data_IF_398261979176
#
_entry.id   IF_398261979176
#
_cell.length_a   1.000
_cell.length_b   1.000
_cell.length_c   1.000
_cell.angle_alpha   90.00
_cell.angle_beta   90.00
_cell.angle_gamma   90.00
#
_symmetry.space_group_name_H-M   'P 1'
#
loop_
_entity.id
_entity.type
_entity.pdbx_description
1 polymer ?
#
# COMPACT_ATOMS: atom_id res chain seq x y z
N UNK A 1 9.91 -4.60 -6.20
CA UNK A 1 10.79 -4.08 -6.63
C UNK A 1 11.15 -2.59 -6.01
N UNK A 2 12.00 -2.07 -5.67
CA UNK A 2 12.45 -0.58 -5.33
C UNK A 2 13.04 -0.08 -6.27
N UNK A 3 12.49 -0.10 -7.73
CA UNK A 3 12.93 0.60 -8.97
C UNK A 3 13.69 1.80 -8.92
N UNK A 4 13.14 2.80 -7.97
CA UNK A 4 13.61 4.28 -7.60
C UNK A 4 14.94 4.29 -6.79
N UNK A 5 15.24 2.87 -6.25
CA UNK A 5 16.41 2.85 -5.71
C UNK A 5 17.58 2.63 -6.24
N UNK A 6 17.18 1.62 -7.39
CA UNK A 6 17.92 1.82 -8.80
C UNK A 6 18.39 2.77 -9.65
N UNK A 7 17.57 3.41 -9.88
CA UNK A 7 17.04 4.99 -10.45
C UNK A 7 18.15 5.45 -9.64
N UNK A 8 18.10 5.57 -8.40
CA UNK A 8 19.19 7.01 -7.86
C UNK A 8 20.58 6.27 -7.76
N UNK A 9 20.52 5.02 -7.47
CA UNK A 9 21.72 4.66 -7.89
C UNK A 9 22.47 5.06 -8.98
N UNK A 10 21.90 4.32 -9.88
CA UNK A 10 22.22 4.47 -11.25
C UNK A 10 22.68 6.19 -12.02
N UNK A 11 21.84 7.22 -11.56
CA UNK A 11 22.00 8.19 -11.22
C UNK A 11 23.39 9.30 -10.92
N UNK A 12 23.85 8.36 -9.42
CA UNK A 12 25.03 8.25 -9.06
C UNK A 12 26.34 7.87 -9.67
N UNK A 13 25.75 6.84 -10.83
CA UNK A 13 26.53 6.04 -11.37
C UNK A 13 27.47 5.11 -10.62
N UNK A 14 26.73 4.97 -9.55
CA UNK A 14 27.05 3.45 -8.62
C UNK A 14 26.80 2.66 -8.92
N UNK A 15 28.06 1.45 -8.43
CA UNK A 15 27.32 -0.04 -8.76
C UNK A 15 27.04 -0.27 -7.05
N UNK A 16 26.11 -1.46 -7.13
CA UNK A 16 25.90 -2.08 -6.32
C UNK A 16 26.76 -2.32 -4.69
N UNK A 17 27.95 -3.25 -5.53
CA UNK A 17 29.05 -2.77 -4.52
C UNK A 17 29.56 -1.37 -4.31
N UNK A 18 29.35 -0.45 -4.97
CA UNK A 18 30.19 0.82 -3.99
C UNK A 18 28.87 1.44 -3.22
N UNK A 19 27.58 1.57 -3.70
CA UNK A 19 26.48 1.48 -2.51
C UNK A 19 26.72 0.77 -0.87
N UNK A 20 26.94 -0.21 -1.35
CA UNK A 20 27.02 -1.58 0.09
C UNK A 20 28.16 -1.05 0.70
N UNK A 21 29.72 -0.73 0.00
CA UNK A 21 30.36 -0.04 1.05
C UNK A 21 29.92 1.34 1.57
N UNK A 22 29.83 2.61 0.64
CA UNK A 22 29.14 3.63 1.00
C UNK A 22 27.97 3.78 2.80
N UNK A 23 26.91 2.88 2.21
CA UNK A 23 25.87 2.41 3.34
C UNK A 23 26.42 1.76 4.47
N UNK A 24 27.57 0.86 4.23
CA UNK A 24 28.14 0.16 5.42
C UNK A 24 27.01 -0.93 5.47
N UNK A 25 26.72 -1.84 4.19
CA UNK A 25 25.71 -2.83 4.43
C UNK A 25 26.29 -3.43 3.39
N UNK A 26 25.70 -5.17 3.93
CA UNK A 26 25.98 -5.97 2.87
C UNK A 26 25.36 -6.34 1.30
N UNK A 27 26.07 -6.53 0.87
CA UNK A 27 25.91 -6.62 -1.17
C UNK A 27 24.59 -7.17 -1.03
N UNK A 28 24.66 -8.36 -0.58
CA UNK A 28 22.62 -9.30 -0.22
C UNK A 28 21.53 -8.13 0.07
N UNK A 29 22.13 -7.40 1.18
CA UNK A 29 20.57 -6.24 1.79
C UNK A 29 20.54 -5.28 0.47
N UNK A 30 21.57 -4.59 -0.33
CA UNK A 30 21.48 -3.73 -1.40
C UNK A 30 20.51 -4.43 -2.46
N UNK A 31 20.82 -5.71 -2.88
CA UNK A 31 19.84 -6.42 -3.88
C UNK A 31 18.96 -7.27 -3.42
N UNK A 32 18.53 -7.33 -1.88
CA UNK A 32 17.10 -7.39 -1.49
C UNK A 32 16.32 -6.34 -1.55
N UNK A 33 16.85 -5.10 -1.50
CA UNK A 33 16.13 -3.46 -0.92
C UNK A 33 15.82 -3.50 -2.88
N UNK A 34 16.67 -3.14 -3.64
CA UNK A 34 16.01 -3.15 -5.47
C UNK A 34 15.11 -4.12 -5.50
N UNK A 35 15.77 -5.28 -5.41
CA UNK A 35 14.77 -5.97 -5.83
C UNK A 35 13.07 -6.30 -5.32
N UNK A 36 13.05 -5.59 -3.79
CA UNK A 36 12.13 -5.14 -3.07
C UNK A 36 11.41 -6.40 -2.78
N UNK A 37 12.11 -7.40 -2.75
CA UNK A 37 11.79 -8.45 -1.98
C UNK A 37 11.51 -8.90 -0.39
N UNK A 38 11.90 -7.65 0.48
CA UNK A 38 11.43 -7.74 1.86
C UNK A 38 11.48 -6.26 2.08
N UNK A 39 10.59 -5.92 3.21
CA UNK A 39 10.21 -4.67 3.81
C UNK A 39 11.63 -3.75 4.43
N UNK A 40 12.30 -3.02 3.84
CA UNK A 40 13.49 -2.74 4.05
C UNK A 40 13.39 -2.24 5.66
N UNK A 41 13.89 -2.28 6.90
CA UNK A 41 13.77 -2.10 8.01
C UNK A 41 14.36 -0.40 8.21
N UNK A 42 13.85 0.24 9.17
CA UNK A 42 14.24 1.34 9.45
C UNK A 42 15.64 1.38 9.43
N UNK A 43 16.42 0.98 9.82
CA UNK A 43 17.76 1.00 10.21
C UNK A 43 18.52 1.11 9.03
N UNK A 44 18.04 0.03 8.22
CA UNK A 44 18.45 0.19 6.42
C UNK A 44 18.34 1.53 5.97
N UNK A 45 17.79 1.90 6.19
CA UNK A 45 16.85 3.40 5.70
C UNK A 45 18.01 4.92 5.88
N UNK A 46 17.93 4.29 7.34
CA UNK A 46 18.76 5.16 7.57
C UNK A 46 20.44 5.46 7.47
N UNK A 47 20.33 3.95 6.87
CA UNK A 47 22.40 3.72 6.29
C UNK A 47 22.13 4.19 4.89
N UNK A 48 20.93 3.65 4.28
CA UNK A 48 21.30 3.97 3.16
C UNK A 48 20.57 6.21 2.93
N UNK A 49 19.99 6.54 3.40
CA UNK A 49 19.61 8.09 3.55
C UNK A 49 21.41 9.17 3.90
N UNK A 50 21.95 8.18 4.86
CA UNK A 50 23.38 8.55 4.88
C UNK A 50 24.04 8.51 3.89
N UNK A 51 24.30 7.64 2.83
CA UNK A 51 24.97 7.29 1.80
C UNK A 51 24.77 7.85 0.70
N UNK A 52 23.17 8.24 0.33
CA UNK A 52 23.38 9.34 -0.86
C UNK A 52 22.52 10.52 -0.17
N UNK A 53 23.47 11.34 0.93
CA UNK A 53 23.25 12.59 1.28
C UNK A 53 21.54 12.99 1.66
N UNK A 54 20.96 12.41 1.73
CA UNK A 54 19.53 12.21 1.59
C UNK A 54 18.52 12.57 3.15
N UNK A 55 17.64 13.48 3.11
CA UNK A 55 16.85 13.35 4.52
C UNK A 55 15.66 11.93 4.63
N UNK A 56 15.92 11.14 5.88
CA UNK A 56 15.41 9.90 6.15
C UNK A 56 13.85 9.90 5.62
N UNK A 57 13.50 11.36 5.41
CA UNK A 57 12.03 11.45 4.76
C UNK A 57 11.84 11.25 3.79
N UNK A 58 12.74 11.75 2.61
CA UNK A 58 13.16 11.44 1.47
C UNK A 58 13.59 10.23 0.97
N UNK A 59 14.32 9.80 1.80
CA UNK A 59 14.45 8.10 1.62
C UNK A 59 13.51 7.34 1.88
N UNK A 60 13.12 7.86 2.87
CA UNK A 60 11.52 6.66 3.20
C UNK A 60 10.45 7.42 1.93
N UNK A 61 10.33 8.59 1.43
CA UNK A 61 9.45 8.63 0.18
C UNK A 61 9.87 7.90 -0.90
N UNK A 62 10.89 7.56 -1.07
CA UNK A 62 11.82 6.49 -2.22
C UNK A 62 11.74 5.48 -2.05
N UNK A 63 11.51 4.58 -0.91
CA UNK A 63 11.71 3.35 -0.43
C UNK A 63 9.89 3.07 -0.36
N UNK A 64 9.16 3.77 -0.55
CA UNK A 64 7.43 3.49 -0.47
C UNK A 64 6.98 3.44 -1.80
N UNK A 65 7.41 4.92 -2.64
CA UNK A 65 7.11 5.20 -3.95
C UNK A 65 7.48 3.68 -4.92
N UNK A 66 8.25 3.30 -4.73
CA UNK A 66 8.04 1.67 -5.52
C UNK A 66 7.34 0.40 -5.02
N UNK A 67 7.03 0.48 -3.59
CA UNK A 67 5.65 -0.31 -3.26
C UNK A 67 4.55 0.85 -4.32
N UNK A 68 3.92 -0.13 -5.32
CA UNK A 68 2.50 0.00 -5.35
C UNK A 68 1.92 -0.43 -4.27
N UNK A 69 1.67 0.89 -3.63
CA UNK A 69 1.26 0.30 -1.66
C UNK A 69 -0.46 -0.05 -2.62
N UNK A 70 -0.38 -1.56 -2.25
CA UNK A 70 -1.91 -2.06 -2.68
C UNK A 70 -2.90 -1.12 -1.57
N UNK A 71 -3.97 -1.03 -2.29
CA UNK A 71 -4.96 -0.17 -1.59
C UNK A 71 -5.41 -0.55 -0.30
N UNK A 72 -5.35 -1.73 0.02
CA UNK A 72 -5.35 -2.40 1.22
C UNK A 72 -4.38 -2.05 2.20
N UNK A 73 -3.62 -1.73 2.16
CA UNK A 73 -2.08 -1.76 2.49
C UNK A 73 -2.50 0.33 3.49
N UNK A 74 -2.60 1.01 2.01
CA UNK A 74 -3.14 2.08 2.41
C UNK A 74 -4.20 2.30 3.45
N UNK A 75 -5.76 1.85 3.01
CA UNK A 75 -6.49 1.84 4.17
C UNK A 75 -6.48 1.19 5.37
N UNK A 76 -5.40 -0.14 5.58
CA UNK A 76 -5.18 -0.86 6.74
C UNK A 76 -4.29 0.50 7.79
N UNK A 77 -3.61 0.75 7.23
CA UNK A 77 -3.11 2.28 7.95
C UNK A 77 -3.08 3.55 7.93
N UNK A 78 -4.28 3.84 7.57
CA UNK A 78 -5.42 4.69 7.44
C UNK A 78 -6.26 4.73 9.14
N UNK A 79 -6.15 3.57 8.92
CA UNK A 79 -7.37 3.16 9.96
C UNK A 79 -6.29 3.13 11.47
N UNK A 80 -4.91 2.75 11.24
CA UNK A 80 -4.64 2.64 12.27
C UNK A 80 -4.19 1.04 12.85
N UNK A 81 -4.55 0.24 12.04
CA UNK A 81 -4.87 -0.75 12.72
C UNK A 81 -3.19 -1.65 12.07
N UNK A 82 -2.69 -2.54 13.29
CA UNK A 82 -1.83 -3.63 12.78
C UNK A 82 -2.26 -4.92 11.69
N UNK A 83 -1.25 -5.44 11.47
CA UNK A 83 -1.70 -6.97 10.87
C UNK A 83 -2.31 -7.58 11.54
N UNK A 84 -1.93 -7.86 13.03
CA UNK A 84 -2.66 -8.60 14.12
C UNK A 84 -4.33 -8.55 14.52
N UNK A 85 -4.43 -6.99 14.35
CA UNK A 85 -5.75 -6.36 14.63
C UNK A 85 -6.66 -6.67 13.82
N UNK A 86 -6.32 -6.43 12.24
CA UNK A 86 -7.00 -6.25 11.06
C UNK A 86 -7.77 -7.90 11.24
N UNK A 87 -6.52 -8.29 10.90
CA UNK A 87 -6.46 -9.88 11.29
C UNK A 87 -8.00 -10.76 11.95
N UNK A 88 -7.96 -10.56 13.51
CA UNK A 88 -8.57 -10.11 14.50
C UNK A 88 -9.85 -10.28 14.24
N UNK A 89 -10.06 -8.61 13.39
CA UNK A 89 -11.40 -7.97 13.28
C UNK A 89 -11.99 -8.62 12.06
N UNK A 90 -11.30 -9.55 11.57
CA UNK A 90 -11.76 -10.08 9.92
C UNK A 90 -12.19 -11.58 10.45
N UNK A 91 -11.76 -12.28 11.40
CA UNK A 91 -11.86 -13.61 11.69
C UNK A 91 -10.70 -14.26 10.91
N UNK A 92 -9.69 -14.46 10.95
CA UNK A 92 -8.74 -14.74 9.71
C UNK A 92 -6.84 -14.88 10.99
N UNK A 93 -6.24 -15.86 10.20
CA UNK A 93 -4.88 -15.74 10.58
C UNK A 93 -4.14 -14.29 10.00
N UNK A 94 -3.19 -13.62 11.03
CA UNK A 94 -3.00 -12.63 10.38
C UNK A 94 -1.43 -12.93 9.33
N UNK A 95 -1.26 -14.04 8.83
CA UNK A 95 -0.28 -14.55 7.23
C UNK A 95 -1.25 -14.32 6.57
N UNK A 96 -2.49 -14.39 6.71
CA UNK A 96 -3.52 -14.22 5.47
C UNK A 96 -3.61 -12.73 4.95
N UNK A 97 -3.43 -11.97 5.90
CA UNK A 97 -3.65 -10.45 5.77
C UNK A 97 -1.98 -9.70 5.20
N UNK A 98 -1.06 -10.58 5.82
CA UNK A 98 0.41 -10.31 5.34
C UNK A 98 0.38 -10.78 3.72
N UNK A 99 0.01 -12.14 3.24
CA UNK A 99 0.47 -12.67 2.07
C UNK A 99 -0.54 -11.82 1.04
N UNK A 100 -2.28 -11.39 1.56
CA UNK A 100 -2.88 -10.48 0.36
C UNK A 100 -2.05 -9.33 0.36
N UNK A 101 -1.50 -8.59 1.32
CA UNK A 101 -1.38 -6.77 1.42
C UNK A 101 0.01 -7.33 0.63
N UNK A 102 0.69 -8.23 0.77
CA UNK A 102 1.89 -8.81 -0.23
C UNK A 102 1.57 -9.09 -1.55
N UNK A 103 0.65 -9.25 -2.19
CA UNK A 103 0.01 -10.04 -3.57
C UNK A 103 0.71 -11.61 -3.45
N UNK A 104 1.42 -12.11 -2.63
CA UNK A 104 1.38 -13.46 -2.19
C UNK A 104 0.27 -14.17 -2.57
N UNK A 105 -1.12 -14.26 -2.14
CA UNK A 105 -2.47 -14.40 -2.15
C UNK A 105 -3.34 -13.29 -2.84
N UNK A 106 -4.18 -13.88 -3.40
CA UNK A 106 -5.57 -13.52 -3.81
C UNK A 106 -6.56 -13.64 -3.05
N UNK A 107 -7.27 -12.41 -2.40
CA UNK A 107 -8.72 -13.00 -1.24
C UNK A 107 -9.45 -13.42 -2.28
N UNK A 108 -10.67 -14.31 -1.39
CA UNK A 108 -11.46 -14.95 -1.81
C UNK A 108 -12.83 -13.24 -1.66
N UNK A 109 -14.08 -13.25 -2.61
CA UNK A 109 -14.97 -12.05 -2.31
C UNK A 109 -15.33 -11.95 -1.02
N UNK A 110 -15.71 -13.00 -0.03
CA UNK A 110 -15.66 -12.98 0.76
C UNK A 110 -14.85 -12.28 2.24
N UNK A 111 -13.33 -12.85 1.89
CA UNK A 111 -12.63 -11.97 2.35
C UNK A 111 -12.57 -10.64 2.52
N UNK A 112 -12.41 -10.32 0.96
CA UNK A 112 -12.07 -9.15 0.60
C UNK A 112 -13.20 -8.33 1.02
N UNK A 113 -14.51 -8.97 1.54
CA UNK A 113 -15.63 -8.08 1.50
C UNK A 113 -15.79 -8.04 3.13
N UNK A 114 -15.29 -8.58 3.96
CA UNK A 114 -14.55 -8.84 5.57
C UNK A 114 -13.93 -7.75 5.36
N UNK A 115 -12.83 -7.49 5.05
CA UNK A 115 -11.44 -6.60 5.11
C UNK A 115 -12.28 -5.38 5.59
N UNK A 116 -12.73 -4.82 3.96
CA UNK A 116 -13.54 -3.80 3.69
C UNK A 116 -14.59 -3.24 4.69
N UNK A 117 -15.48 -4.62 5.44
CA UNK A 117 -16.13 -3.89 6.27
C UNK A 117 -15.26 -3.81 7.82
N UNK A 118 -14.47 -4.63 8.03
CA UNK A 118 -13.46 -3.87 8.93
C UNK A 118 -13.01 -2.94 8.94
N UNK A 119 -12.25 -2.44 7.99
CA UNK A 119 -11.61 -1.21 7.35
C UNK A 119 -12.63 0.44 7.34
N UNK A 120 -14.22 0.19 7.12
CA UNK A 120 -15.00 1.09 7.07
C UNK A 120 -14.68 1.90 5.85
N UNK A 121 -14.52 0.67 5.07
CA UNK A 121 -14.18 1.58 3.62
C UNK A 121 -15.71 2.00 2.89
N UNK A 122 -15.57 3.48 2.21
CA UNK A 122 -16.98 3.94 1.48
C UNK A 122 -17.04 3.22 0.57
N UNK A 123 -18.30 3.05 0.10
CA UNK A 123 -18.49 2.23 -1.20
C UNK A 123 -17.69 2.68 -2.59
N UNK A 124 -17.30 3.86 -3.01
CA UNK A 124 -16.88 4.06 -3.80
C UNK A 124 -15.28 3.65 -4.04
N UNK A 125 -14.82 3.87 -2.89
CA UNK A 125 -13.57 3.17 -2.63
C UNK A 125 -13.25 1.51 -2.42
N UNK A 126 -14.35 0.84 -1.86
CA UNK A 126 -14.56 -0.64 -1.74
C UNK A 126 -14.78 -0.77 -3.12
N UNK A 127 -15.27 -0.33 -4.40
CA UNK A 127 -15.52 -1.13 -5.81
C UNK A 127 -13.96 -0.72 -6.18
N UNK A 128 -13.14 0.00 -6.09
CA UNK A 128 -11.56 0.23 -6.70
C UNK A 128 -11.09 -0.79 -6.01
N UNK A 129 -11.12 -1.20 -4.86
CA UNK A 129 -10.21 -2.18 -4.14
C UNK A 129 -10.33 -3.61 -4.82
N UNK A 130 -11.68 -4.08 -4.51
CA UNK A 130 -12.38 -5.11 -5.48
C UNK A 130 -11.62 -5.41 -7.21
N UNK A 131 -11.63 -4.77 -8.00
CA UNK A 131 -11.32 -3.89 -9.14
C UNK A 131 -9.73 -4.15 -9.21
N UNK A 132 -8.70 -3.86 -8.35
CA UNK A 132 -7.47 -4.09 -8.26
C UNK A 132 -7.32 -5.88 -8.19
N UNK A 133 -8.02 -6.70 -7.17
CA UNK A 133 -8.05 -7.87 -6.95
C UNK A 133 -8.53 -8.41 -7.74
N UNK A 134 -8.89 -8.18 -9.32
CA UNK A 134 -9.98 -8.70 -10.23
C UNK A 134 -11.39 -9.57 -9.77
N UNK A 135 -11.62 -8.65 -8.92
CA UNK A 135 -12.86 -9.03 -8.29
C UNK A 135 -13.80 -7.82 -8.82
N UNK A 136 -15.30 -8.64 -9.19
CA UNK A 136 -16.49 -7.67 -9.46
C UNK A 136 -16.85 -6.70 -8.28
N UNK A 137 -17.14 -5.53 -8.30
CA UNK A 137 -17.52 -4.53 -7.00
C UNK A 137 -18.77 -5.52 -6.27
N UNK A 138 -18.95 -5.18 -5.49
CA UNK A 138 -20.24 -5.78 -4.03
C UNK A 138 -21.69 -4.95 -4.74
N UNK A 139 -22.59 -5.44 -5.25
CA UNK A 139 -23.66 -4.85 -5.73
C UNK A 139 -24.40 -3.57 -4.65
N UNK A 140 -24.28 -3.60 -3.97
CA UNK A 140 -24.79 -2.78 -2.96
C UNK A 140 -24.09 -1.63 -3.21
N UNK A 141 -22.87 -1.33 -3.28
CA UNK A 141 -22.17 -0.15 -3.09
C UNK A 141 -22.31 0.47 -4.48
N UNK A 142 -22.63 0.31 -5.89
CA UNK A 142 -22.69 0.84 -7.45
C UNK A 142 -24.56 1.21 -7.08
N UNK A 143 -25.18 0.88 -6.45
CA UNK A 143 -26.49 1.31 -5.77
C UNK A 143 -26.13 3.10 -4.74
N UNK A 144 -25.79 2.75 -4.39
CA UNK A 144 -24.78 3.71 -3.07
C UNK A 144 -24.35 4.60 -3.82
N UNK A 145 -23.31 4.43 -4.78
CA UNK A 145 -22.85 5.22 -5.50
C UNK A 145 -23.48 6.43 -6.19
N UNK A 146 -24.44 5.35 -7.27
CA UNK A 146 -25.35 5.79 -7.71
C UNK A 146 -26.77 7.36 -7.24
N UNK A 147 -26.95 6.27 -5.95
CA UNK A 147 -27.85 7.27 -4.92
C UNK A 147 -27.30 8.21 -4.28
N UNK A 148 -25.80 8.15 -4.07
CA UNK A 148 -25.17 9.80 -3.84
C UNK A 148 -25.33 10.44 -4.75
N UNK A 149 -24.89 10.47 -5.42
CA UNK A 149 -24.53 10.80 -7.03
C UNK A 149 -26.31 11.78 -7.41
N UNK A 150 -27.39 10.66 -7.28
CA UNK A 150 -29.21 11.42 -7.54
C UNK A 150 -29.30 12.25 -5.93
N UNK A 151 -28.93 11.97 -5.09
CA UNK A 151 -29.11 12.94 -4.06
C UNK A 151 -28.79 14.53 -4.35
N UNK A 152 -27.11 14.40 -4.66
CA UNK A 152 -26.43 15.87 -5.46
C UNK A 152 -27.38 16.21 -6.59
N UNK A 153 -27.34 15.55 -7.03
CA UNK A 153 -28.76 16.26 -8.17
C UNK A 153 -29.89 16.85 -7.79
N UNK A 154 -30.85 15.97 -7.14
CA UNK A 154 -32.18 16.21 -6.46
C UNK A 154 -32.18 17.13 -4.86
N UNK A 155 -31.08 17.35 -5.01
CA UNK A 155 -30.98 18.53 -3.34
C UNK A 155 -30.92 20.31 -3.97
N UNK A 156 -31.23 20.36 -5.00
CA UNK A 156 -31.51 21.67 -5.66
C UNK A 156 -32.74 22.83 -6.00
N UNK A 157 -33.37 21.97 -5.49
CA UNK A 157 -35.32 22.11 -6.08
C UNK A 157 -35.73 22.35 -4.61
N UNK A 158 -35.53 22.93 -3.80
CA UNK A 158 -36.81 23.50 -2.99
C UNK A 158 -36.36 24.79 -2.08
N UNK A 159 -35.78 26.16 -2.95
CA UNK A 159 -36.23 27.09 -2.16
C UNK A 159 -36.44 28.12 -3.64
N UNK A 160 -37.55 28.89 -3.33
CA UNK A 160 -38.44 29.70 -3.41
C UNK A 160 -39.42 30.07 -4.94
N UNK A 161 -40.45 30.82 -5.20
CA UNK A 161 -41.40 30.95 -4.75
C UNK A 161 -42.13 31.97 -5.55
#
# INVERSE_FOLDING_TARGET
MIKALKTLRNEKGWSMRKLAKMSGLAMATILSAEQGKTLVRIGTLKKLATAFDLPLAEMQKIADGDREIKRLVLYRRRAGLTLRELAEKVGVVWQTISYIESGRTKPHRNTLAKIADALVISPSCRGALFLEYGLAPPTEDVNVAMKAVVLFYCGSEKYNG
#
